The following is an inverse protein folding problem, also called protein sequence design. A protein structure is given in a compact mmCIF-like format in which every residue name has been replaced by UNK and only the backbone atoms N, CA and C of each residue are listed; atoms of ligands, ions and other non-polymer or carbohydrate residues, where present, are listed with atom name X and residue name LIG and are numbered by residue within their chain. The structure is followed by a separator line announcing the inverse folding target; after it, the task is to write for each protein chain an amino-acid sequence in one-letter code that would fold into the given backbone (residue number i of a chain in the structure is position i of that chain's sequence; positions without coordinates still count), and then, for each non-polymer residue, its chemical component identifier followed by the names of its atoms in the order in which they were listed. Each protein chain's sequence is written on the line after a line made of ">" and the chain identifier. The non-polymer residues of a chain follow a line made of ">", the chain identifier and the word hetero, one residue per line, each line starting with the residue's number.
data_IF_809023094829
#
_entry.id   IF_809023094829
#
_cell.length_a   1.000
_cell.length_b   1.000
_cell.length_c   1.000
_cell.angle_alpha   90.00
_cell.angle_beta   90.00
_cell.angle_gamma   90.00
#
_symmetry.space_group_name_H-M   'P 1'
#
loop_
_entity.id
_entity.type
_entity.pdbx_description
1 polymer ?
#
# COMPACT_ATOMS: atom_id res chain seq x y z
N UNK A 1 28.22 13.15 11.77
CA UNK A 1 29.45 12.87 12.25
C UNK A 1 29.76 11.43 12.08
N UNK A 2 30.63 10.62 11.60
CA UNK A 2 30.90 9.23 11.40
C UNK A 2 31.89 9.27 12.92
N UNK A 3 32.17 7.74 13.17
CA UNK A 3 32.74 7.30 14.40
C UNK A 3 33.17 5.54 14.15
N UNK A 4 34.16 4.77 14.60
CA UNK A 4 34.83 3.63 14.79
C UNK A 4 35.08 3.50 16.05
N UNK A 5 34.84 1.99 15.80
CA UNK A 5 35.12 1.46 16.93
C UNK A 5 36.53 1.00 17.41
N UNK A 6 37.35 1.01 18.70
CA UNK A 6 38.35 0.24 19.20
C UNK A 6 38.27 -0.16 20.65
N UNK A 7 39.21 -1.25 20.00
CA UNK A 7 39.45 -2.07 20.87
C UNK A 7 38.54 -3.44 20.62
N UNK A 8 37.79 -4.21 21.45
CA UNK A 8 36.90 -5.64 21.39
C UNK A 8 35.74 -5.14 20.91
N UNK A 9 34.96 -4.17 20.09
CA UNK A 9 33.66 -3.89 20.11
C UNK A 9 34.09 -4.07 18.13
N UNK A 10 33.30 -4.48 17.97
CA UNK A 10 33.15 -4.46 15.73
C UNK A 10 32.33 -3.03 15.96
N UNK A 11 32.59 -2.77 14.66
CA UNK A 11 31.71 -1.62 14.16
C UNK A 11 30.30 -1.73 13.42
N UNK A 12 30.43 -3.46 13.49
CA UNK A 12 28.56 -3.67 12.93
C UNK A 12 27.58 -3.99 14.07
N UNK A 13 28.79 -4.45 15.17
CA UNK A 13 27.80 -4.23 16.49
C UNK A 13 27.35 -2.79 16.84
N UNK A 14 28.22 -2.06 17.36
CA UNK A 14 28.48 -0.82 17.62
C UNK A 14 27.11 0.18 16.36
N UNK A 15 27.26 -0.30 15.46
CA UNK A 15 25.99 0.28 14.27
C UNK A 15 24.35 -0.19 14.89
N UNK A 16 24.88 -1.61 14.91
CA UNK A 16 23.43 -2.10 15.18
C UNK A 16 22.18 -1.72 16.43
N UNK A 17 23.88 -1.45 17.60
CA UNK A 17 23.71 -0.84 18.90
C UNK A 17 22.60 0.10 18.52
N UNK A 18 23.31 1.43 17.96
CA UNK A 18 23.04 2.71 17.98
C UNK A 18 21.76 2.79 16.99
N UNK A 19 21.70 2.09 15.94
CA UNK A 19 20.10 2.05 15.60
C UNK A 19 19.07 1.42 16.19
N UNK A 20 19.48 0.72 17.71
CA UNK A 20 18.21 0.30 18.64
C UNK A 20 18.45 1.82 19.45
N UNK A 21 19.13 2.09 19.74
CA UNK A 21 19.12 3.10 20.69
C UNK A 21 19.09 4.80 20.51
N UNK A 22 19.71 5.24 19.15
CA UNK A 22 19.52 6.45 18.42
C UNK A 22 18.33 7.31 18.49
N UNK A 23 17.57 6.80 18.39
CA UNK A 23 15.95 7.56 18.73
C UNK A 23 15.91 8.35 19.96
N UNK A 24 16.20 7.05 20.67
CA UNK A 24 16.16 7.92 21.94
C UNK A 24 17.61 8.51 22.71
N UNK A 25 18.44 8.55 22.26
CA UNK A 25 19.34 8.98 22.03
C UNK A 25 19.17 10.93 21.44
N UNK A 26 18.69 10.54 20.39
CA UNK A 26 18.23 11.89 19.84
C UNK A 26 17.34 12.47 20.66
N UNK A 27 16.41 11.92 20.96
CA UNK A 27 15.15 12.45 22.21
C UNK A 27 15.46 12.92 23.02
N UNK A 28 16.71 12.22 23.94
CA UNK A 28 16.86 12.61 25.32
C UNK A 28 17.88 13.59 25.36
N UNK A 29 19.09 13.60 24.52
CA UNK A 29 20.32 14.29 24.38
C UNK A 29 20.53 15.27 23.37
N UNK A 30 19.75 15.80 22.52
CA UNK A 30 19.98 15.95 21.21
C UNK A 30 19.25 17.87 21.61
N UNK A 31 20.30 18.98 20.81
CA UNK A 31 20.33 20.40 21.97
C UNK A 31 19.44 20.97 20.61
N UNK A 32 19.02 21.54 20.86
CA UNK A 32 18.21 22.86 20.24
C UNK A 32 16.57 23.35 19.99
N UNK A 33 16.54 24.13 19.75
CA UNK A 33 15.49 24.34 19.17
C UNK A 33 14.42 24.51 17.89
N UNK A 34 15.11 24.45 17.04
CA UNK A 34 14.73 24.80 15.66
C UNK A 34 15.56 23.46 15.29
N UNK A 35 16.51 23.43 15.51
CA UNK A 35 18.04 22.11 14.86
C UNK A 35 18.27 21.22 15.96
N UNK A 36 17.76 19.99 15.84
CA UNK A 36 18.54 19.53 17.34
C UNK A 36 19.79 19.06 16.36
N UNK A 37 21.39 18.83 17.56
CA UNK A 37 21.96 18.61 17.40
C UNK A 37 22.46 17.87 18.38
N UNK A 38 23.20 16.73 17.92
CA UNK A 38 23.93 15.49 18.92
C UNK A 38 25.39 15.45 18.73
N UNK A 39 26.60 16.37 19.84
CA UNK A 39 27.70 16.89 19.41
C UNK A 39 28.60 15.21 20.29
N UNK A 40 29.75 15.66 19.76
CA UNK A 40 30.97 14.59 19.97
C UNK A 40 30.89 14.31 21.44
N UNK A 41 30.84 15.03 22.66
CA UNK A 41 31.05 15.21 23.82
C UNK A 41 29.65 14.50 25.01
N UNK A 42 28.81 14.84 24.28
CA UNK A 42 27.71 13.69 24.46
C UNK A 42 27.53 12.31 24.10
N UNK A 43 28.36 12.55 22.98
CA UNK A 43 28.34 10.47 22.44
C UNK A 43 29.17 10.05 23.31
N UNK A 44 30.33 10.62 23.19
CA UNK A 44 31.71 10.11 24.25
C UNK A 44 31.61 9.52 25.29
N UNK A 45 30.73 9.88 26.09
CA UNK A 45 30.32 9.92 27.29
C UNK A 45 28.99 8.75 27.82
N UNK A 46 28.31 8.00 26.63
CA UNK A 46 28.08 6.66 26.67
C UNK A 46 28.53 5.73 27.05
N UNK A 47 28.15 4.77 28.01
CA UNK A 47 28.41 3.27 28.23
C UNK A 47 27.77 2.95 27.42
N UNK A 48 28.65 1.80 27.09
CA UNK A 48 28.09 0.46 26.40
C UNK A 48 28.64 -0.51 26.73
N UNK A 49 27.63 -1.82 27.21
CA UNK A 49 27.62 -2.96 27.18
C UNK A 49 27.91 -3.72 25.99
N UNK A 50 29.00 -4.73 25.65
CA UNK A 50 28.73 -5.63 24.54
C UNK A 50 29.84 -6.58 25.22
N UNK A 51 28.91 -7.79 24.63
CA UNK A 51 29.60 -9.24 24.68
C UNK A 51 31.06 -9.40 24.17
N UNK A 52 31.33 -10.79 24.25
CA UNK A 52 32.73 -11.02 23.97
C UNK A 52 32.53 -10.84 22.02
N UNK A 53 34.11 -11.38 21.97
CA UNK A 53 34.14 -10.80 20.31
C UNK A 53 33.31 -11.86 19.46
N UNK A 54 33.38 -13.32 20.51
CA UNK A 54 32.56 -14.45 18.97
C UNK A 54 31.00 -14.45 19.20
N UNK A 55 30.55 -13.95 20.34
CA UNK A 55 29.34 -13.33 20.40
C UNK A 55 28.56 -12.44 19.88
N UNK A 56 29.65 -11.31 19.23
CA UNK A 56 28.87 -10.28 18.58
C UNK A 56 29.13 -10.58 16.55
N UNK A 57 29.99 -11.54 16.65
CA UNK A 57 30.16 -12.21 15.27
C UNK A 57 28.70 -12.99 14.93
N UNK A 58 28.82 -13.56 16.00
CA UNK A 58 27.44 -14.99 16.05
C UNK A 58 26.07 -13.65 15.84
N UNK A 59 25.68 -12.55 16.51
CA UNK A 59 24.67 -11.45 16.39
C UNK A 59 24.61 -10.84 15.07
N UNK A 60 26.12 -10.57 14.43
CA UNK A 60 26.09 -9.62 13.00
C UNK A 60 25.85 -10.60 12.41
N UNK A 61 26.58 -12.06 12.03
CA UNK A 61 25.59 -12.82 11.26
C UNK A 61 24.47 -13.32 11.21
N UNK A 62 23.68 -13.53 12.49
CA UNK A 62 22.63 -13.55 12.46
C UNK A 62 21.27 -12.29 11.86
N UNK A 63 21.67 -11.29 12.15
CA UNK A 63 21.13 -9.94 11.55
C UNK A 63 21.56 -9.48 10.00
N UNK A 64 22.60 -10.22 9.47
CA UNK A 64 22.84 -9.70 8.42
C UNK A 64 21.98 -11.08 7.45
N UNK A 65 22.14 -12.21 7.86
CA UNK A 65 20.79 -12.69 7.42
C UNK A 65 19.68 -12.59 7.41
N UNK A 66 18.90 -11.70 8.58
CA UNK A 66 17.30 -11.06 8.61
C UNK A 66 17.58 -10.24 7.41
N UNK A 67 18.08 -9.56 7.50
CA UNK A 67 18.70 -7.83 6.13
C UNK A 67 18.48 -9.21 5.17
N UNK A 68 19.22 -9.65 4.58
CA UNK A 68 19.04 -10.47 2.80
C UNK A 68 17.94 -10.84 2.72
N UNK A 69 17.30 -12.16 3.72
CA UNK A 69 15.88 -12.01 3.95
C UNK A 69 15.05 -11.05 3.37
N UNK A 70 14.67 -10.06 4.36
CA UNK A 70 14.26 -9.06 4.18
C UNK A 70 13.91 -7.92 2.55
N UNK A 71 15.57 -8.19 2.48
CA UNK A 71 15.53 -7.61 0.89
C UNK A 71 15.37 -8.32 -0.15
N UNK A 72 15.81 -9.30 0.15
CA UNK A 72 15.02 -10.64 -1.12
C UNK A 72 13.69 -10.64 -1.22
N UNK A 73 12.79 -10.74 0.10
CA UNK A 73 11.34 -10.60 -0.10
C UNK A 73 11.18 -9.47 -0.75
N UNK A 74 11.63 -8.24 -0.54
CA UNK A 74 11.09 -6.73 -0.81
C UNK A 74 11.14 -6.93 -3.02
N UNK A 75 12.49 -7.68 -3.16
CA UNK A 75 12.48 -7.69 -4.50
C UNK A 75 11.31 -9.06 -4.86
N UNK A 76 11.09 -10.10 -4.36
CA UNK A 76 10.13 -10.61 -5.16
C UNK A 76 9.10 -9.96 -4.99
N UNK A 77 8.24 -9.21 -4.32
CA UNK A 77 7.64 -8.59 -4.29
C UNK A 77 7.20 -7.60 -5.94
N UNK A 78 8.76 -6.64 -5.49
CA UNK A 78 8.79 -6.10 -6.61
C UNK A 78 8.21 -6.71 -8.05
N UNK A 79 9.17 -7.54 -8.05
CA UNK A 79 9.19 -8.67 -9.35
C UNK A 79 7.62 -9.54 -9.80
N UNK A 80 6.68 -9.80 -9.12
CA UNK A 80 5.11 -10.12 -8.91
C UNK A 80 4.78 -8.74 -9.32
N UNK A 81 5.12 -7.53 -8.91
CA UNK A 81 4.00 -6.32 -9.24
C UNK A 81 4.51 -6.46 -11.14
N UNK A 82 6.28 -6.10 -11.39
CA UNK A 82 5.91 -6.23 -12.50
C UNK A 82 5.63 -7.38 -13.18
N UNK A 83 5.64 -8.90 -13.23
CA UNK A 83 4.53 -9.44 -14.00
C UNK A 83 3.33 -9.30 -14.09
N UNK A 84 2.76 -9.00 -12.85
CA UNK A 84 1.49 -8.37 -13.11
C UNK A 84 0.78 -7.62 -13.95
N UNK A 85 1.85 -6.47 -13.90
CA UNK A 85 1.81 -5.45 -14.97
C UNK A 85 1.95 -5.80 -16.35
N UNK A 86 2.91 -6.58 -16.63
CA UNK A 86 3.17 -7.00 -17.90
C UNK A 86 2.43 -7.93 -18.61
N UNK A 87 1.73 -8.81 -17.59
CA UNK A 87 0.70 -9.73 -18.32
C UNK A 87 -0.38 -9.26 -18.42
N UNK A 88 -0.97 -7.84 -17.66
CA UNK A 88 -2.16 -7.19 -18.17
C UNK A 88 -1.89 -6.45 -19.26
N UNK A 89 -0.63 -5.78 -19.30
CA UNK A 89 -0.52 -5.23 -20.47
C UNK A 89 -0.68 -5.97 -22.01
N UNK A 90 0.00 -7.09 -21.49
CA UNK A 90 0.01 -8.02 -23.03
C UNK A 90 -1.73 -8.55 -23.67
N UNK A 91 -1.89 -9.08 -22.07
CA UNK A 91 -3.57 -9.36 -22.35
C UNK A 91 -4.23 -7.99 -22.61
N UNK A 92 -4.60 -7.29 -21.69
CA UNK A 92 -5.53 -6.15 -22.52
C UNK A 92 -5.19 -5.61 -23.72
N UNK A 93 -3.89 -5.27 -24.37
CA UNK A 93 -3.25 -4.29 -25.24
C UNK A 93 -3.52 -5.34 -26.69
N UNK A 94 -3.98 -6.52 -26.34
CA UNK A 94 -4.06 -7.51 -27.74
C UNK A 94 -5.42 -8.48 -27.42
N UNK A 95 -6.12 -7.47 -26.55
CA UNK A 95 -7.81 -8.68 -26.34
C UNK A 95 -9.09 -8.10 -27.50
N UNK A 96 -9.73 -9.36 -28.27
CA UNK A 96 -10.89 -8.93 -28.89
C UNK A 96 -11.59 -9.45 -28.00
N UNK A 97 -12.82 -8.30 -28.35
CA UNK A 97 -14.02 -8.37 -27.63
C UNK A 97 -14.83 -7.60 -28.68
N UNK A 98 -16.36 -7.39 -27.79
CA UNK A 98 -17.21 -5.86 -28.28
C UNK A 98 -16.81 -4.72 -27.17
N UNK A 99 -17.25 -3.55 -27.47
CA UNK A 99 -17.19 -2.94 -27.26
C UNK A 99 -18.34 -2.28 -26.56
N UNK A 100 -18.18 -1.69 -25.26
CA UNK A 100 -19.41 -1.59 -24.10
C UNK A 100 -18.66 -0.11 -23.48
N UNK A 101 -19.94 1.09 -23.36
CA UNK A 101 -19.56 1.88 -22.28
C UNK A 101 -20.19 1.59 -21.18
N UNK A 102 -19.34 2.12 -20.03
CA UNK A 102 -19.36 2.17 -18.84
C UNK A 102 -20.87 1.75 -18.18
N UNK A 103 -21.46 2.94 -18.38
CA UNK A 103 -22.97 2.92 -18.21
C UNK A 103 -24.20 1.71 -18.93
N UNK A 104 -23.27 0.77 -19.93
CA UNK A 104 -24.18 -0.34 -20.40
C UNK A 104 -23.67 -1.50 -19.37
N UNK A 105 -22.96 -1.65 -18.66
CA UNK A 105 -22.77 -2.69 -17.91
C UNK A 105 -22.57 -2.68 -16.44
N UNK A 106 -23.11 -1.36 -15.85
CA UNK A 106 -23.48 -1.38 -14.65
C UNK A 106 -23.50 0.03 -14.19
N UNK A 107 -24.16 0.42 -12.77
CA UNK A 107 -24.74 1.49 -12.52
C UNK A 107 -23.42 2.25 -11.77
N UNK A 108 -23.38 3.40 -12.09
CA UNK A 108 -22.08 4.22 -11.52
C UNK A 108 -23.08 4.83 -10.31
N UNK A 109 -22.62 4.97 -8.87
CA UNK A 109 -23.53 5.12 -7.98
C UNK A 109 -22.59 6.30 -7.50
N UNK A 110 -22.89 7.67 -6.90
CA UNK A 110 -22.02 8.84 -6.23
C UNK A 110 -22.23 8.10 -4.61
N UNK A 111 -21.35 8.28 -3.57
CA UNK A 111 -21.34 7.81 -2.38
C UNK A 111 -21.75 9.45 -1.70
N UNK A 112 -22.20 9.12 -0.73
CA UNK A 112 -22.99 9.66 0.37
C UNK A 112 -22.12 10.67 1.52
N UNK A 113 -21.86 12.22 1.02
CA UNK A 113 -21.23 12.42 2.07
C UNK A 113 -21.47 12.06 3.97
N UNK A 114 -20.69 12.29 4.66
CA UNK A 114 -20.12 11.88 5.89
C UNK A 114 -19.74 12.91 6.69
N UNK A 115 -20.11 13.49 8.06
CA UNK A 115 -19.17 14.82 8.85
C UNK A 115 -18.19 13.65 9.15
N UNK A 116 -17.10 14.83 8.80
CA UNK A 116 -15.57 14.26 9.40
C UNK A 116 -15.39 13.88 11.10
N UNK A 117 -16.70 14.38 12.01
CA UNK A 117 -16.99 14.51 12.96
C UNK A 117 -17.83 13.19 13.43
N UNK A 118 -18.28 12.83 13.13
CA UNK A 118 -18.93 11.21 12.94
C UNK A 118 -17.78 9.91 12.82
N UNK A 119 -16.51 10.35 12.31
CA UNK A 119 -15.49 9.52 11.78
C UNK A 119 -14.97 8.75 12.85
N UNK A 120 -14.57 7.93 13.71
CA UNK A 120 -13.60 7.28 14.66
C UNK A 120 -12.34 6.95 13.78
N UNK A 121 -11.39 6.36 14.52
CA UNK A 121 -10.03 5.94 14.11
C UNK A 121 -10.59 4.16 13.84
N UNK A 122 -11.27 3.82 14.54
CA UNK A 122 -11.62 2.50 14.95
C UNK A 122 -13.64 2.36 14.97
N UNK A 123 -13.71 1.11 13.91
CA UNK A 123 -15.17 1.20 13.49
C UNK A 123 -15.62 -0.22 12.87
N UNK A 124 -16.68 -0.73 12.68
CA UNK A 124 -17.22 -1.68 11.79
C UNK A 124 -17.01 -1.79 10.15
N UNK A 125 -17.35 -0.36 9.84
CA UNK A 125 -17.56 -0.40 8.02
C UNK A 125 -16.09 1.33 7.91
N UNK A 126 -14.83 0.90 7.12
CA UNK A 126 -14.38 2.14 6.58
C UNK A 126 -14.65 3.02 5.57
N UNK A 127 -14.99 4.08 5.42
CA UNK A 127 -15.28 5.14 4.16
C UNK A 127 -13.73 5.49 3.46
N UNK A 128 -14.25 5.09 2.92
CA UNK A 128 -13.72 5.91 1.50
C UNK A 128 -14.45 7.45 0.73
N UNK A 129 -13.59 8.44 0.47
CA UNK A 129 -13.84 9.90 0.47
C UNK A 129 -12.97 10.02 -0.63
N UNK A 130 -12.38 9.56 -1.75
CA UNK A 130 -11.65 10.21 -3.01
C UNK A 130 -10.28 9.99 -2.46
N UNK A 131 -9.61 9.48 -1.61
CA UNK A 131 -9.00 9.01 -0.96
C UNK A 131 -8.10 7.39 -1.54
N UNK A 132 -6.83 7.36 -1.88
CA UNK A 132 -6.42 5.66 -1.62
C UNK A 132 -6.72 4.79 -0.83
N UNK A 133 -6.99 5.84 0.68
CA UNK A 133 -6.83 4.76 1.85
C UNK A 133 -7.83 5.30 2.43
N UNK A 134 -8.77 4.82 3.24
CA UNK A 134 -9.90 5.39 4.22
C UNK A 134 -9.45 6.44 4.62
N UNK A 135 -10.80 7.55 5.06
CA UNK A 135 -11.02 8.41 5.67
C UNK A 135 -10.46 8.21 7.58
N UNK A 136 -11.27 7.73 7.46
CA UNK A 136 -11.84 7.30 8.79
C UNK A 136 -12.84 5.27 9.21
N UNK A 137 -13.80 5.61 10.15
CA UNK A 137 -14.05 4.44 10.31
C UNK A 137 -15.98 4.79 10.44
N UNK A 138 -17.09 4.45 9.89
CA UNK A 138 -18.14 3.99 10.33
C UNK A 138 -19.16 3.44 10.97
N UNK A 139 -20.46 3.30 11.49
CA UNK A 139 -20.95 2.94 12.41
C UNK A 139 -21.93 1.95 10.70
N UNK A 140 -22.24 2.72 10.01
CA UNK A 140 -23.10 2.27 8.97
C UNK A 140 -21.98 1.89 7.57
N UNK A 141 -22.99 1.10 6.54
CA UNK A 141 -22.41 1.30 5.40
C UNK A 141 -23.55 1.00 4.63
N UNK A 142 -23.26 1.97 3.29
CA UNK A 142 -24.04 2.51 2.18
C UNK A 142 -23.38 1.60 0.81
N UNK A 143 -22.63 0.68 0.56
CA UNK A 143 -21.58 -0.24 -0.24
C UNK A 143 -21.67 -1.57 0.15
N UNK A 144 -22.31 -2.32 -0.71
CA UNK A 144 -22.05 -3.57 -0.08
C UNK A 144 -20.63 -4.34 -0.85
N UNK A 145 -20.04 -5.66 -0.11
CA UNK A 145 -18.87 -5.98 -0.43
C UNK A 145 -18.46 -6.22 -1.87
N UNK A 146 -17.56 -6.63 -2.36
CA UNK A 146 -17.14 -6.70 -3.62
C UNK A 146 -17.33 -5.92 -4.90
N UNK A 147 -17.40 -4.83 -4.57
CA UNK A 147 -17.89 -3.77 -4.85
C UNK A 147 -16.05 -2.98 -5.52
N UNK A 148 -15.80 -2.24 -6.87
CA UNK A 148 -15.54 -1.42 -7.46
C UNK A 148 -15.77 0.08 -7.06
N UNK A 149 -14.28 0.55 -6.47
CA UNK A 149 -14.97 2.23 -6.40
C UNK A 149 -14.13 2.52 -7.46
N UNK A 150 -14.53 4.23 -7.34
CA UNK A 150 -13.52 5.16 -8.62
C UNK A 150 -13.25 6.40 -7.29
N UNK A 151 -12.35 6.68 -7.78
CA UNK A 151 -12.32 8.29 -6.62
C UNK A 151 -12.57 9.56 -7.73
N UNK A 152 -13.46 10.29 -7.29
CA UNK A 152 -14.04 11.16 -7.75
C UNK A 152 -13.10 12.24 -8.11
N UNK A 153 -12.75 12.71 -6.94
CA UNK A 153 -11.52 13.88 -6.59
C UNK A 153 -10.75 14.35 -5.97
N UNK A 154 -9.50 15.53 -6.03
CA UNK A 154 -8.50 15.37 -5.12
C UNK A 154 -7.40 14.94 -6.18
N UNK A 155 -6.37 14.45 -5.37
CA UNK A 155 -4.76 14.09 -5.68
C UNK A 155 -5.10 12.46 -6.45
N UNK A 156 -5.84 11.95 -5.97
CA UNK A 156 -6.09 10.24 -6.12
C UNK A 156 -7.58 10.45 -7.49
N UNK A 157 -7.80 11.37 -7.65
CA UNK A 157 -8.96 11.53 -9.04
C UNK A 157 -8.63 10.25 -9.67
N UNK A 158 -9.65 9.01 -10.25
CA UNK A 158 -9.38 8.52 -11.09
C UNK A 158 -8.86 7.14 -10.63
N UNK A 159 -8.48 6.79 -8.92
CA UNK A 159 -7.94 5.61 -8.43
C UNK A 159 -8.56 4.98 -8.42
N UNK A 160 -8.61 3.72 -8.83
CA UNK A 160 -9.63 2.60 -9.22
C UNK A 160 -9.38 1.87 -7.88
N UNK A 161 -10.02 1.08 -7.39
CA UNK A 161 -10.11 -0.10 -5.80
C UNK A 161 -11.30 -0.95 -5.95
N UNK A 162 -10.73 -2.39 -5.35
CA UNK A 162 -11.48 -3.47 -5.41
C UNK A 162 -11.80 -2.99 -3.59
N UNK A 163 -13.16 -3.43 -3.37
CA UNK A 163 -13.50 -3.21 -1.69
C UNK A 163 -14.10 -4.34 -1.54
N UNK A 164 -13.36 -5.63 -0.86
CA UNK A 164 -13.74 -6.65 -0.51
C UNK A 164 -14.52 -7.18 0.58
N UNK A 165 -14.62 -5.83 1.53
CA UNK A 165 -15.59 -6.02 2.51
C UNK A 165 -16.90 -4.76 2.45
N UNK A 166 -18.25 -4.64 3.04
CA UNK A 166 -18.91 -4.02 2.83
C UNK A 166 -18.31 -2.49 3.35
N UNK A 167 -18.36 -1.47 2.93
CA UNK A 167 -18.06 0.12 3.32
C UNK A 167 -19.08 1.53 3.10
N UNK A 168 -18.38 2.51 3.59
CA UNK A 168 -19.18 3.99 3.21
C UNK A 168 -18.28 4.25 2.32
N UNK A 169 -19.26 4.66 1.47
CA UNK A 169 -18.92 5.19 0.16
C UNK A 169 -18.98 7.13 0.34
N UNK A 170 -17.94 7.55 0.33
CA UNK A 170 -18.16 8.70 0.72
C UNK A 170 -18.59 9.67 -0.19
N UNK A 171 -18.70 11.03 -0.16
CA UNK A 171 -19.49 12.09 -1.53
C UNK A 171 -18.37 12.22 -2.43
N UNK A 172 -16.99 12.03 -2.54
CA UNK A 172 -15.97 12.14 -3.62
C UNK A 172 -15.62 10.80 -3.88
N UNK A 173 -16.63 9.66 -3.69
CA UNK A 173 -16.42 8.54 -4.43
C UNK A 173 -17.51 7.77 -5.09
N UNK A 174 -17.14 7.28 -6.40
CA UNK A 174 -18.00 6.49 -7.24
C UNK A 174 -17.97 4.92 -6.77
N UNK A 175 -19.05 4.42 -6.96
CA UNK A 175 -19.01 2.73 -6.97
C UNK A 175 -20.07 2.32 -7.97
N UNK A 176 -19.19 1.36 -8.40
CA UNK A 176 -19.87 0.36 -9.54
C UNK A 176 -21.12 -0.71 -9.10
N UNK A 177 -22.01 -0.32 -8.96
CA UNK A 177 -22.69 -1.64 -8.73
C UNK A 177 -23.80 -2.80 -9.56
N UNK A 178 -24.80 -2.85 -9.43
CA UNK A 178 -25.82 -3.69 -10.70
C UNK A 178 -24.79 -3.66 -11.96
N UNK A 179 -23.60 -4.89 -11.96
CA UNK A 179 -22.88 -5.10 -12.71
C UNK A 179 -23.92 -6.44 -14.02
N UNK A 180 -23.68 -5.90 -14.86
CA UNK A 180 -24.74 -6.82 -15.73
C UNK A 180 -23.70 -8.03 -15.96
N UNK A 181 -25.48 -9.68 -16.24
CA UNK A 181 -24.95 -10.50 -16.02
C UNK A 181 -24.18 -11.16 -17.28
N UNK A 182 -23.05 -11.87 -17.11
CA UNK A 182 -22.11 -12.15 -18.52
C UNK A 182 -20.88 -11.10 -18.43
N UNK A 183 -20.81 -10.08 -16.92
CA UNK A 183 -19.22 -9.25 -16.88
C UNK A 183 -18.81 -9.91 -15.75
N UNK A 184 -17.61 -10.33 -15.86
CA UNK A 184 -16.77 -10.63 -14.45
C UNK A 184 -16.03 -9.13 -13.87
N UNK A 185 -16.75 -9.49 -12.50
CA UNK A 185 -16.34 -7.41 -11.39
C UNK A 185 -14.90 -8.02 -11.37
N UNK A 186 -13.93 -9.07 -11.31
CA UNK A 186 -12.94 -9.08 -10.84
C UNK A 186 -12.11 -8.69 -12.58
N UNK A 187 -12.44 -9.44 -13.66
CA UNK A 187 -12.06 -8.97 -15.13
C UNK A 187 -12.35 -7.43 -15.13
N UNK A 188 -13.52 -6.40 -14.62
CA UNK A 188 -13.88 -5.56 -14.98
C UNK A 188 -12.69 -4.23 -13.80
N UNK A 189 -12.68 -4.97 -13.03
CA UNK A 189 -11.86 -4.03 -11.82
C UNK A 189 -10.00 -4.31 -12.40
N UNK A 190 -9.54 -5.81 -12.97
CA UNK A 190 -8.67 -5.26 -13.84
C UNK A 190 -7.88 -4.64 -15.01
N UNK A 191 -9.84 -4.57 -15.92
CA UNK A 191 -9.30 -3.89 -17.02
C UNK A 191 -9.17 -2.44 -16.63
N UNK A 192 -10.15 -2.08 -15.69
CA UNK A 192 -9.96 -0.48 -14.96
C UNK A 192 -9.12 0.14 -14.25
N UNK A 193 -8.30 -1.21 -13.66
CA UNK A 193 -6.98 -0.75 -12.88
C UNK A 193 -6.05 -0.74 -14.24
N UNK A 194 -5.82 -1.47 -14.97
CA UNK A 194 -4.96 -1.25 -16.12
C UNK A 194 -5.44 -0.26 -17.05
N UNK A 195 -6.35 0.34 -17.16
CA UNK A 195 -6.48 2.02 -17.84
C UNK A 195 -6.61 2.79 -17.04
N UNK A 196 -6.58 2.50 -15.51
CA UNK A 196 -6.49 3.68 -14.38
C UNK A 196 -6.09 5.32 -14.81
N UNK A 197 -4.82 5.21 -15.27
CA UNK A 197 -4.18 6.48 -16.27
C UNK A 197 -5.00 7.19 -16.94
N UNK A 198 -5.61 6.13 -18.08
CA UNK A 198 -6.99 6.99 -18.56
C UNK A 198 -8.32 7.12 -18.40
N UNK A 199 -8.35 6.66 -17.16
CA UNK A 199 -9.58 7.13 -16.15
C UNK A 199 -9.11 8.63 -15.61
N UNK A 200 -8.00 8.60 -15.21
CA UNK A 200 -7.18 9.84 -14.38
C UNK A 200 -7.04 11.39 -15.32
N UNK A 201 -6.93 10.82 -16.61
CA UNK A 201 -7.41 11.70 -17.51
C UNK A 201 -8.29 12.23 -18.09
N UNK A 202 -9.55 11.96 -17.73
CA UNK A 202 -10.54 12.18 -17.45
C UNK A 202 -10.96 13.51 -16.90
N UNK A 203 -10.31 13.61 -15.84
CA UNK A 203 -10.63 14.73 -14.51
C UNK A 203 -10.34 15.93 -15.39
N UNK A 204 -11.13 17.14 -14.48
CA UNK A 204 -10.90 18.47 -14.82
C UNK A 204 -10.77 19.38 -13.89
N UNK A 205 -10.49 20.58 -14.25
CA UNK A 205 -9.90 21.59 -12.82
C UNK A 205 -8.39 21.26 -12.79
N UNK A 206 -7.90 22.26 -12.45
CA UNK A 206 -6.79 22.93 -11.96
C UNK A 206 -6.32 22.34 -10.40
N UNK A 207 -7.06 23.13 -9.92
CA UNK A 207 -6.79 23.11 -8.06
C UNK A 207 -7.62 21.93 -7.53
N UNK A 208 -8.43 21.20 -7.67
CA UNK A 208 -9.26 20.40 -7.44
C UNK A 208 -10.02 19.43 -8.18
N UNK A 209 -8.97 18.61 -8.66
CA UNK A 209 -9.94 18.22 -10.18
C UNK A 209 -10.75 17.47 -9.61
N UNK A 210 -11.78 16.58 -10.80
CA UNK A 210 -12.71 16.06 -10.51
C UNK A 210 -13.14 15.34 -11.82
N UNK A 211 -13.12 13.69 -11.83
CA UNK A 211 -14.31 13.35 -12.99
C UNK A 211 -16.23 13.12 -12.72
N UNK A 212 -16.14 13.73 -13.83
CA UNK A 212 -17.63 13.97 -13.90
C UNK A 212 -18.20 12.50 -14.31
N UNK A 213 -19.35 12.28 -13.16
CA UNK A 213 -20.17 10.90 -13.89
C UNK A 213 -20.12 11.28 -15.17
N UNK A 214 -20.70 11.52 -16.02
CA UNK A 214 -20.68 11.29 -17.54
C UNK A 214 -19.60 10.85 -18.29
N UNK A 215 -18.69 11.74 -17.76
CA UNK A 215 -17.28 10.81 -18.34
C UNK A 215 -16.84 8.92 -17.97
N UNK A 216 -17.20 9.05 -17.15
CA UNK A 216 -16.97 7.88 -17.08
C UNK A 216 -17.87 6.92 -17.39
N UNK A 217 -18.98 6.93 -17.55
CA UNK A 217 -20.44 6.35 -17.78
C UNK A 217 -20.47 6.29 -19.37
N UNK A 218 -19.25 6.91 -20.28
CA UNK A 218 -18.75 7.17 -21.64
C UNK A 218 -17.43 6.49 -21.82
N UNK A 219 -16.70 5.63 -21.01
CA UNK A 219 -15.38 5.00 -20.51
C UNK A 219 -15.85 3.54 -21.32
N UNK A 220 -14.95 3.59 -22.13
CA UNK A 220 -15.37 2.16 -22.86
C UNK A 220 -14.06 1.21 -22.70
N UNK A 221 -14.96 0.26 -22.78
CA UNK A 221 -14.36 -1.37 -22.44
C UNK A 221 -14.47 -1.97 -23.69
N UNK A 222 -13.51 -3.10 -23.20
CA UNK A 222 -13.81 -4.52 -24.08
C UNK A 222 -14.24 -5.46 -23.10
N UNK A 223 -15.22 -5.95 -23.43
CA UNK A 223 -15.59 -7.22 -23.22
C UNK A 223 -15.34 -9.04 -24.12
N UNK A 224 -14.47 -9.50 -23.85
CA UNK A 224 -14.18 -10.94 -24.34
C UNK A 224 -15.79 -11.71 -23.84
N UNK A 225 -15.78 -12.82 -24.31
CA UNK A 225 -16.66 -14.11 -23.95
C UNK A 225 -16.49 -14.41 -22.22
N UNK A 226 -17.37 -14.29 -21.68
CA UNK A 226 -17.48 -14.89 -20.36
C UNK A 226 -16.54 -16.11 -19.96
N UNK A 227 -15.75 -16.87 -20.55
CA UNK A 227 -14.59 -17.59 -20.29
C UNK A 227 -13.49 -16.89 -20.23
N UNK A 228 -12.66 -16.45 -21.13
CA UNK A 228 -12.00 -15.46 -21.09
C UNK A 228 -11.50 -14.07 -20.16
N UNK A 229 -13.07 -13.69 -20.04
CA UNK A 229 -13.06 -12.84 -18.64
C UNK A 229 -12.36 -13.26 -17.39
N UNK A 230 -12.99 -14.96 -17.51
CA UNK A 230 -13.21 -15.32 -16.20
C UNK A 230 -11.49 -15.98 -15.77
N UNK A 231 -10.97 -16.68 -17.15
CA UNK A 231 -9.16 -16.81 -17.30
C UNK A 231 -8.68 -15.79 -16.56
N UNK A 232 -8.93 -14.37 -17.30
CA UNK A 232 -7.83 -13.14 -16.72
C UNK A 232 -7.96 -12.78 -15.18
N UNK A 233 -9.31 -12.58 -15.01
CA UNK A 233 -10.21 -12.59 -13.63
C UNK A 233 -9.00 -13.26 -12.71
N UNK A 234 -9.03 -14.70 -12.88
CA UNK A 234 -8.53 -15.96 -12.33
C UNK A 234 -6.74 -15.55 -11.90
N UNK A 235 -6.36 -15.40 -13.15
CA UNK A 235 -4.65 -15.24 -13.54
C UNK A 235 -4.51 -13.78 -12.49
N UNK A 236 -4.93 -12.89 -12.84
CA UNK A 236 -4.67 -11.52 -12.50
C UNK A 236 -4.77 -11.42 -10.61
N UNK A 237 -5.64 -12.05 -10.46
CA UNK A 237 -6.57 -12.15 -8.54
C UNK A 237 -5.17 -12.75 -8.17
N UNK A 238 -4.84 -14.09 -9.00
CA UNK A 238 -3.87 -14.91 -7.87
C UNK A 238 -2.95 -14.36 -7.91
N UNK A 239 -2.11 -13.89 -8.61
CA UNK A 239 -0.49 -13.31 -8.78
C UNK A 239 -1.17 -11.85 -7.47
N UNK A 240 -2.49 -11.16 -7.39
CA UNK A 240 -2.85 -10.22 -6.08
C UNK A 240 -2.79 -10.71 -5.14
N UNK A 241 -3.35 -12.05 -4.89
CA UNK A 241 -3.34 -12.75 -3.40
C UNK A 241 -2.23 -12.51 -3.49
N UNK A 242 -1.29 -13.34 -3.93
CA UNK A 242 0.29 -13.72 -4.13
C UNK A 242 1.34 -12.72 -3.56
N UNK A 243 1.19 -11.39 -3.98
CA UNK A 243 1.79 -10.00 -3.84
C UNK A 243 1.42 -9.58 -2.25
N UNK A 244 -0.05 -9.31 -2.18
CA UNK A 244 -0.69 -9.56 -0.10
C UNK A 244 0.06 -10.52 0.64
N UNK A 245 0.14 -11.68 0.03
CA UNK A 245 0.91 -12.76 1.46
C UNK A 245 2.01 -12.41 1.31
N UNK A 246 2.76 -11.72 0.33
CA UNK A 246 4.59 -11.74 0.89
C UNK A 246 4.62 -10.13 0.94
N UNK A 247 3.95 -9.13 1.11
CA UNK A 247 3.72 -8.26 1.82
C UNK A 247 3.66 -8.49 3.56
N UNK A 248 2.78 -9.28 3.26
CA UNK A 248 2.18 -9.50 5.08
C UNK A 248 3.55 -10.12 5.57
N UNK A 249 3.85 -11.21 4.93
CA UNK A 249 5.08 -11.51 5.44
C UNK A 249 6.07 -11.04 6.13
N UNK A 250 6.63 -10.16 5.18
CA UNK A 250 7.69 -9.26 5.03
C UNK A 250 7.41 -8.12 6.00
N UNK A 251 5.98 -7.43 6.25
CA UNK A 251 5.86 -6.93 7.93
C UNK A 251 6.18 -7.64 8.84
N UNK A 252 5.85 -8.97 9.00
CA UNK A 252 6.09 -9.96 10.10
C UNK A 252 7.50 -10.54 10.74
N UNK A 253 7.77 -10.20 9.26
CA UNK A 253 9.09 -10.31 9.41
C UNK A 253 10.48 -9.51 10.24
N UNK A 254 9.67 -7.78 9.60
CA UNK A 254 10.32 -6.71 9.75
C UNK A 254 10.05 -6.53 11.27
N UNK A 255 9.11 -6.51 12.12
CA UNK A 255 8.18 -6.74 13.41
C UNK A 255 9.07 -7.53 14.20
N UNK A 256 9.12 -8.98 13.64
CA UNK A 256 10.31 -10.22 14.48
C UNK A 256 11.33 -9.77 14.55
N UNK A 257 12.62 -9.12 13.47
CA UNK A 257 13.56 -8.15 13.29
C UNK A 257 13.38 -7.27 14.45
N UNK A 258 12.70 -6.54 14.50
CA UNK A 258 13.02 -5.22 15.41
C UNK A 258 12.76 -5.60 17.10
N UNK A 259 12.10 -6.39 17.48
CA UNK A 259 11.57 -7.78 18.47
C UNK A 259 12.91 -7.91 18.92
N UNK A 260 13.82 -8.73 17.65
CA UNK A 260 14.96 -9.52 18.39
C UNK A 260 16.19 -8.41 18.84
N UNK A 261 16.13 -7.14 17.86
CA UNK A 261 17.06 -6.05 18.43
C UNK A 261 16.80 -5.88 19.62
N UNK A 262 15.52 -5.55 20.03
CA UNK A 262 15.16 -5.08 21.71
C UNK A 262 15.64 -5.84 22.50
N UNK A 263 15.50 -7.23 22.15
CA UNK A 263 16.28 -8.50 23.21
C UNK A 263 17.86 -8.80 23.34
N UNK A 264 18.30 -8.26 22.27
CA UNK A 264 19.62 -9.28 21.82
C UNK A 264 20.80 -7.51 22.39
N UNK A 265 19.80 -6.47 22.38
CA UNK A 265 20.77 -5.22 22.96
C UNK A 265 20.20 -4.88 24.12
N UNK A 266 20.56 -5.15 25.17
CA UNK A 266 20.43 -4.85 26.77
C UNK A 266 21.15 -3.54 26.97
#
# INVERSE_FOLDING_TARGET
>A
MAFTSIGNISNEFLYSWYKKHGNLIGLKYAQGTKQQNLNYDIISQFNISFPSKQEQDKLQCFIALLDERIATQNKIIEDLKLLKSAIAETVFNNMKGHFANLSAICNIVKGKQVNGEELSEKGHYYVMNGGITPSGYYDQCNTPANTISISEGGNSCGYVQYNKSSFWSGGHCYTLQDITSGVDTQYLFHYLKRYESNIMNLRIGTGLPNIQKKDLENFRIVLPSSKVQKEIATCLTAIEYKIMVEINWLDSAQKEKQYLLRQMFI
#
